data_IF_596562210441
#
_entry.id   IF_596562210441
#
_cell.length_a   1.000
_cell.length_b   1.000
_cell.length_c   1.000
_cell.angle_alpha   90.00
_cell.angle_beta   90.00
_cell.angle_gamma   90.00
#
_symmetry.space_group_name_H-M   'P 1'
#
loop_
_entity.id
_entity.type
_entity.pdbx_description
1 polymer ?
#
# COMPACT_ATOMS: atom_id res chain seq x y z
N UNK A 1 13.81 12.99 11.45
CA UNK A 1 12.62 13.54 11.78
C UNK A 1 12.04 14.49 10.81
N UNK A 2 10.99 14.11 9.85
CA UNK A 2 10.64 15.38 8.89
C UNK A 2 9.36 16.03 9.29
N UNK A 3 9.43 17.52 8.90
CA UNK A 3 8.28 18.27 8.95
C UNK A 3 8.07 19.18 7.93
N UNK A 4 6.81 19.28 7.79
CA UNK A 4 6.27 19.96 7.18
C UNK A 4 5.71 21.38 7.42
N UNK A 5 5.96 22.65 6.90
CA UNK A 5 6.33 24.17 6.75
C UNK A 5 4.39 24.45 6.23
N UNK A 6 3.99 25.37 6.98
CA UNK A 6 2.26 25.55 6.45
C UNK A 6 2.26 27.38 6.91
N UNK A 7 2.21 27.91 5.64
CA UNK A 7 1.42 29.31 6.13
C UNK A 7 -0.23 29.22 6.27
N UNK A 8 -0.51 30.22 7.75
CA UNK A 8 -1.53 30.70 8.15
C UNK A 8 -2.13 31.81 7.23
N UNK A 9 -3.08 31.66 6.45
CA UNK A 9 -3.72 32.79 6.41
C UNK A 9 -5.04 33.19 7.05
N UNK A 10 -4.92 34.26 7.06
CA UNK A 10 -6.13 34.79 7.97
C UNK A 10 -6.88 36.25 7.27
N UNK A 11 -6.68 36.50 5.85
CA UNK A 11 -6.74 37.48 5.31
C UNK A 11 -8.39 37.22 5.44
N UNK A 12 -9.53 38.04 4.86
CA UNK A 12 -10.77 38.13 4.62
C UNK A 12 -11.44 37.20 5.57
N UNK A 13 -11.26 37.22 6.97
CA UNK A 13 -12.44 36.70 7.78
C UNK A 13 -12.04 35.09 7.82
N UNK A 14 -11.34 34.32 6.60
CA UNK A 14 -11.55 32.88 6.16
C UNK A 14 -10.21 32.50 6.87
N UNK A 15 -9.50 31.57 7.70
CA UNK A 15 -8.77 30.75 8.23
C UNK A 15 -8.37 29.74 7.07
N UNK A 16 -7.60 29.52 6.45
CA UNK A 16 -7.17 28.96 4.75
C UNK A 16 -5.77 28.47 5.93
N UNK A 17 -5.06 27.05 5.42
CA UNK A 17 -3.67 26.62 5.80
C UNK A 17 -3.07 26.62 4.02
N UNK A 18 -1.49 26.59 4.01
CA UNK A 18 -1.26 26.33 2.63
C UNK A 18 -0.03 25.83 3.13
N UNK A 19 0.69 25.14 2.18
CA UNK A 19 2.12 24.81 1.99
C UNK A 19 3.14 26.06 1.70
N UNK A 20 4.25 25.92 2.90
CA UNK A 20 5.04 27.00 2.81
C UNK A 20 6.10 26.12 1.71
N UNK A 21 6.47 26.77 0.60
CA UNK A 21 7.76 26.32 -0.66
C UNK A 21 9.02 26.76 0.26
N UNK A 22 9.11 26.98 1.32
CA UNK A 22 10.33 28.15 1.88
C UNK A 22 11.12 27.01 1.92
N UNK A 23 10.79 25.76 2.39
CA UNK A 23 11.64 24.49 3.26
C UNK A 23 13.39 24.94 2.41
N UNK A 24 13.66 24.79 1.66
CA UNK A 24 15.47 25.44 0.84
C UNK A 24 15.44 26.64 2.18
N UNK A 25 14.78 27.89 2.38
CA UNK A 25 15.10 28.97 2.42
C UNK A 25 15.31 28.84 4.18
N UNK A 26 14.49 27.82 4.58
CA UNK A 26 14.46 27.54 6.45
C UNK A 26 15.58 27.37 6.54
N UNK A 27 16.33 25.46 6.00
CA UNK A 27 16.60 25.24 5.72
C UNK A 27 18.55 25.59 5.84
N UNK A 28 18.38 26.51 4.69
CA UNK A 28 19.41 26.93 4.16
C UNK A 28 20.12 28.12 5.57
N UNK A 29 19.30 28.74 6.32
CA UNK A 29 18.93 29.58 7.05
C UNK A 29 19.51 28.54 8.81
N UNK A 30 18.65 27.69 8.64
CA UNK A 30 19.36 27.04 10.00
C UNK A 30 20.71 26.33 9.96
N UNK A 31 21.29 25.75 8.80
CA UNK A 31 22.55 24.88 8.80
C UNK A 31 23.33 26.63 9.01
N UNK A 32 23.22 28.05 8.26
CA UNK A 32 23.86 29.10 8.77
C UNK A 32 24.14 28.94 10.10
N UNK A 33 22.71 28.91 11.28
CA UNK A 33 22.97 29.43 12.51
C UNK A 33 23.38 28.22 13.14
N UNK A 34 23.53 26.80 12.72
CA UNK A 34 24.10 25.67 13.61
C UNK A 34 25.92 26.02 13.12
N UNK A 35 26.35 26.76 12.52
CA UNK A 35 27.63 26.60 12.23
C UNK A 35 28.53 27.80 12.79
N UNK A 36 27.77 29.27 13.02
CA UNK A 36 27.48 29.87 14.11
C UNK A 36 27.78 29.86 15.43
N UNK A 37 26.82 28.35 16.02
CA UNK A 37 26.81 28.45 16.85
C UNK A 37 27.02 26.69 17.60
N UNK A 38 28.07 26.63 17.54
CA UNK A 38 28.66 25.41 17.66
C UNK A 38 28.91 24.97 18.76
N UNK A 39 27.27 24.65 19.21
CA UNK A 39 27.31 23.99 20.63
C UNK A 39 27.98 22.65 21.36
N UNK A 40 28.64 22.89 22.29
CA UNK A 40 29.80 21.94 22.77
C UNK A 40 29.25 20.72 23.47
N UNK A 41 27.84 20.01 23.41
CA UNK A 41 26.69 19.30 23.66
C UNK A 41 26.06 18.73 22.54
N UNK A 42 25.19 19.13 21.91
CA UNK A 42 24.17 18.79 21.29
C UNK A 42 23.78 19.63 20.10
N UNK A 43 23.91 19.16 19.02
CA UNK A 43 23.70 19.58 17.53
C UNK A 43 22.57 19.23 16.83
N UNK A 44 21.90 19.77 15.70
CA UNK A 44 21.30 19.23 14.67
C UNK A 44 21.61 19.42 13.51
N UNK A 45 21.33 18.47 12.28
CA UNK A 45 21.93 18.37 11.55
C UNK A 45 20.39 18.71 10.14
N UNK A 46 20.19 19.61 9.43
CA UNK A 46 19.48 19.83 8.70
C UNK A 46 19.57 19.71 7.07
N UNK A 47 18.52 18.71 6.51
CA UNK A 47 19.00 18.09 5.09
C UNK A 47 17.32 18.29 4.72
N UNK A 48 17.28 18.46 3.00
CA UNK A 48 16.42 18.94 2.26
C UNK A 48 15.90 17.55 1.91
N UNK A 49 13.69 17.71 1.86
CA UNK A 49 13.05 16.55 1.71
C UNK A 49 12.72 17.21 0.47
N UNK A 50 11.65 16.04 -0.45
CA UNK A 50 11.38 16.06 -1.71
C UNK A 50 10.67 17.14 -2.05
N UNK A 51 9.44 17.64 -0.72
CA UNK A 51 8.85 18.88 -0.86
C UNK A 51 9.38 20.06 -0.28
N UNK A 52 8.78 20.91 -1.77
CA UNK A 52 9.54 22.37 -0.95
C UNK A 52 9.40 23.10 0.09
N UNK A 53 8.01 22.25 1.41
CA UNK A 53 7.85 22.66 2.35
C UNK A 53 8.34 22.08 3.54
N UNK A 54 9.22 21.03 3.09
CA UNK A 54 9.65 19.99 4.02
C UNK A 54 11.13 20.31 4.43
N UNK A 55 11.59 19.65 5.53
CA UNK A 55 12.94 19.89 5.83
C UNK A 55 12.80 19.04 6.90
N UNK A 56 14.18 18.04 6.84
CA UNK A 56 14.24 16.84 7.64
C UNK A 56 15.51 16.84 8.52
N UNK A 57 15.55 16.74 10.25
CA UNK A 57 16.20 17.30 11.07
C UNK A 57 17.24 15.58 11.85
N UNK A 58 17.92 15.60 12.02
CA UNK A 58 18.85 14.58 12.89
C UNK A 58 19.55 15.04 13.79
N UNK A 59 19.78 14.61 14.64
CA UNK A 59 20.64 14.83 16.06
C UNK A 59 21.79 14.69 15.79
N UNK A 60 22.68 15.54 15.39
CA UNK A 60 24.40 15.75 15.02
C UNK A 60 25.42 14.83 14.92
N UNK A 61 24.96 13.99 16.45
CA UNK A 61 25.93 12.79 16.35
C UNK A 61 24.95 11.59 16.70
N UNK A 62 25.23 10.69 17.05
CA UNK A 62 24.34 9.07 16.74
C UNK A 62 24.33 8.76 18.58
N UNK A 63 22.62 8.45 18.84
CA UNK A 63 22.94 7.94 19.96
C UNK A 63 24.07 7.02 20.63
N UNK A 64 24.41 6.58 21.64
CA UNK A 64 24.94 5.67 21.88
C UNK A 64 24.56 4.29 22.49
N UNK A 65 25.35 3.23 22.63
CA UNK A 65 23.64 1.88 23.56
C UNK A 65 23.81 2.22 24.92
N UNK A 66 24.12 3.40 25.31
CA UNK A 66 23.89 3.23 27.28
C UNK A 66 22.41 3.58 26.82
N UNK A 67 21.63 3.06 28.40
CA UNK A 67 19.78 4.00 28.46
C UNK A 67 20.05 5.19 28.71
N UNK A 68 21.26 5.93 29.27
CA UNK A 68 21.09 7.48 29.70
C UNK A 68 20.55 8.12 28.51
N UNK A 69 21.19 7.52 27.71
CA UNK A 69 20.94 8.52 25.86
C UNK A 69 19.80 8.01 24.92
N UNK A 70 18.56 7.06 25.97
CA UNK A 70 17.42 7.10 25.69
C UNK A 70 16.67 8.38 26.28
N UNK A 71 16.99 9.07 27.00
CA UNK A 71 16.64 10.30 27.98
C UNK A 71 16.52 11.65 27.46
N UNK A 72 17.56 11.32 25.93
CA UNK A 72 17.74 12.57 25.58
C UNK A 72 17.71 12.66 24.25
N UNK A 73 16.75 11.56 23.90
CA UNK A 73 15.97 11.61 22.54
C UNK A 73 14.92 12.80 22.10
N UNK A 74 13.84 12.79 23.51
CA UNK A 74 12.56 13.50 22.84
C UNK A 74 13.67 15.26 23.89
N UNK A 75 14.70 14.99 24.70
CA UNK A 75 15.78 16.52 24.34
C UNK A 75 16.03 17.30 23.21
N UNK A 76 16.24 16.86 22.59
CA UNK A 76 17.22 16.55 21.38
C UNK A 76 15.82 17.17 20.22
N UNK A 77 14.72 16.03 19.94
CA UNK A 77 13.71 16.50 19.43
C UNK A 77 13.02 17.68 19.67
N UNK A 78 13.05 18.01 20.82
CA UNK A 78 12.46 19.53 21.48
C UNK A 78 13.39 20.97 20.87
N UNK A 79 14.68 19.93 21.26
CA UNK A 79 15.44 21.32 20.60
C UNK A 79 15.09 21.61 19.06
N UNK A 80 15.23 20.65 18.08
CA UNK A 80 15.14 20.71 16.55
C UNK A 80 14.04 21.51 16.50
N UNK A 81 12.68 21.65 17.37
CA UNK A 81 11.64 22.32 17.12
C UNK A 81 11.93 23.38 17.45
N UNK A 82 12.64 23.96 18.56
CA UNK A 82 12.62 24.89 19.33
C UNK A 82 13.63 25.61 18.25
N UNK A 83 14.63 25.29 17.49
CA UNK A 83 14.83 25.38 16.45
C UNK A 83 14.96 26.05 14.92
N UNK A 84 13.85 25.03 14.34
CA UNK A 84 13.00 25.81 13.55
C UNK A 84 12.41 26.75 13.80
N UNK A 85 11.55 26.45 15.15
CA UNK A 85 10.13 27.87 15.02
C UNK A 85 11.19 29.37 14.89
N UNK A 86 12.38 29.04 15.30
CA UNK A 86 13.19 30.22 14.92
C UNK A 86 13.46 30.80 13.62
N UNK A 87 13.20 29.86 12.49
CA UNK A 87 13.91 29.92 10.97
C UNK A 87 12.21 30.78 10.37
N UNK A 88 11.19 30.17 10.96
CA UNK A 88 9.51 30.22 10.69
C UNK A 88 9.19 31.63 10.75
N UNK A 89 8.81 31.93 10.02
CA UNK A 89 7.54 33.63 9.76
C UNK A 89 6.70 33.79 10.43
N UNK A 90 5.85 34.65 11.38
CA UNK A 90 4.93 34.44 12.72
C UNK A 90 3.41 34.23 11.55
N UNK A 91 3.34 33.94 10.01
CA UNK A 91 2.41 33.34 9.84
C UNK A 91 2.67 31.99 9.30
N UNK A 92 3.84 31.20 9.91
CA UNK A 92 3.88 30.12 9.65
C UNK A 92 3.60 29.14 10.90
N UNK A 93 3.60 27.52 10.70
CA UNK A 93 3.73 26.70 11.07
C UNK A 93 4.30 25.52 11.00
N UNK A 94 5.16 24.80 11.57
CA UNK A 94 5.78 23.63 11.21
C UNK A 94 5.27 21.77 12.57
N UNK A 95 3.80 21.88 12.27
CA UNK A 95 3.88 20.74 12.68
C UNK A 95 4.10 19.28 12.52
N UNK A 96 4.20 18.04 13.37
CA UNK A 96 5.05 17.03 12.97
C UNK A 96 3.68 15.85 12.40
N UNK A 97 3.31 16.33 11.19
CA UNK A 97 1.89 15.51 10.49
C UNK A 97 2.62 14.36 9.38
N UNK A 98 1.88 13.14 9.11
CA UNK A 98 2.28 12.23 7.95
C UNK A 98 2.14 13.04 6.46
N UNK A 99 1.06 13.95 6.48
CA UNK A 99 0.78 14.56 5.38
C UNK A 99 0.22 15.88 5.38
N UNK A 100 -0.02 16.71 4.19
CA UNK A 100 -0.55 17.88 4.30
C UNK A 100 -2.02 17.52 3.53
N UNK A 101 -3.38 17.94 4.39
CA UNK A 101 -4.43 16.79 4.53
C UNK A 101 -4.85 17.84 3.01
N UNK A 102 -4.96 18.95 2.96
CA UNK A 102 -5.48 19.53 1.11
C UNK A 102 -4.28 19.51 0.19
N UNK A 103 -3.43 18.92 0.48
CA UNK A 103 -2.24 18.36 -0.86
C UNK A 103 -3.31 18.44 -2.31
N UNK A 104 -3.12 18.93 -3.34
CA UNK A 104 -3.98 18.81 -4.66
C UNK A 104 -5.23 19.01 -4.71
N UNK A 105 -6.25 19.45 -3.25
CA UNK A 105 -7.29 19.70 -3.25
C UNK A 105 -7.83 21.30 -3.95
N UNK A 106 -8.81 21.02 -4.68
CA UNK A 106 -9.63 22.00 -5.21
C UNK A 106 -10.13 23.32 -4.42
N UNK A 107 -8.97 24.17 -4.52
CA UNK A 107 -9.12 25.66 -3.62
C UNK A 107 -7.18 26.10 -2.76
N UNK A 108 -6.53 24.99 -2.92
CA UNK A 108 -5.18 24.94 -2.66
C UNK A 108 -4.22 25.20 -4.01
N UNK A 109 -4.82 26.01 -4.78
CA UNK A 109 -4.07 26.50 -5.87
C UNK A 109 -3.21 27.61 -5.36
N UNK A 110 -2.17 26.86 -5.10
CA UNK A 110 -0.93 27.83 -4.90
C UNK A 110 -0.24 28.57 -5.39
N UNK A 111 -0.40 28.17 -6.91
CA UNK A 111 -0.30 29.21 -8.35
C UNK A 111 -0.73 28.82 -9.42
N UNK A 112 -0.67 29.40 -10.55
CA UNK A 112 -1.75 29.59 -11.76
C UNK A 112 -2.03 27.57 -12.04
N UNK A 113 -2.40 27.73 -13.16
CA UNK A 113 -2.81 26.39 -13.97
C UNK A 113 -1.65 25.95 -14.13
N UNK A 114 -1.20 24.57 -14.34
CA UNK A 114 0.37 24.87 -14.67
C UNK A 114 0.46 24.86 -16.37
N UNK A 115 1.76 25.75 -16.63
CA UNK A 115 2.04 26.22 -17.81
C UNK A 115 1.91 24.94 -18.72
N UNK A 116 1.80 24.69 -19.93
CA UNK A 116 1.97 23.42 -20.76
C UNK A 116 3.18 23.38 -21.34
N UNK A 117 3.91 22.13 -20.81
CA UNK A 117 5.02 21.71 -21.69
C UNK A 117 6.43 22.02 -20.94
N UNK A 118 6.69 22.58 -19.98
CA UNK A 118 7.47 22.67 -18.97
C UNK A 118 7.74 21.85 -17.65
N UNK A 119 6.59 21.45 -17.17
CA UNK A 119 6.34 20.45 -15.74
C UNK A 119 6.94 19.35 -16.13
N UNK A 120 8.27 18.93 -15.13
CA UNK A 120 8.56 17.59 -14.60
C UNK A 120 7.89 16.65 -14.06
N UNK A 121 6.42 17.16 -13.19
CA UNK A 121 5.43 16.09 -12.82
C UNK A 121 4.33 15.78 -13.61
N UNK A 122 4.17 16.74 -14.62
CA UNK A 122 2.93 16.99 -15.15
C UNK A 122 1.72 16.57 -14.77
N UNK A 123 1.43 16.94 -13.67
CA UNK A 123 0.24 16.83 -12.52
C UNK A 123 -1.18 17.34 -12.84
N UNK A 124 -1.99 16.88 -12.93
CA UNK A 124 -3.41 17.41 -13.31
C UNK A 124 -3.28 18.13 -11.93
N UNK A 125 -2.99 17.76 -10.28
CA UNK A 125 -3.26 18.85 -9.34
C UNK A 125 -2.63 19.47 -8.85
N UNK A 126 -0.80 19.35 -9.57
CA UNK A 126 0.03 19.96 -8.28
C UNK A 126 1.15 20.97 -9.30
N UNK A 127 1.21 22.25 -9.17
CA UNK A 127 2.30 22.85 -9.69
C UNK A 127 3.89 22.38 -9.28
N UNK A 128 4.85 21.76 -10.39
CA UNK A 128 6.50 21.17 -9.79
C UNK A 128 6.87 22.61 -8.92
N UNK A 129 6.50 23.56 -8.05
CA UNK A 129 6.78 24.52 -7.46
C UNK A 129 6.68 23.84 -5.66
N UNK A 130 5.77 22.98 -5.93
CA UNK A 130 6.05 21.80 -4.50
C UNK A 130 7.25 20.75 -4.62
N UNK A 131 7.85 20.95 -5.80
CA UNK A 131 9.34 19.89 -5.78
C UNK A 131 10.53 20.35 -5.33
N UNK A 132 10.93 20.47 -4.40
CA UNK A 132 12.54 20.69 -4.13
C UNK A 132 13.42 21.34 -4.85
N UNK A 133 13.79 22.36 -4.86
CA UNK A 133 14.65 23.00 -5.92
C UNK A 133 16.09 22.34 -6.24
N UNK A 134 16.22 21.29 -5.28
CA UNK A 134 17.53 20.39 -5.50
C UNK A 134 17.12 19.95 -6.55
N UNK A 135 18.78 19.86 -7.68
CA UNK A 135 18.53 18.77 -8.94
C UNK A 135 18.13 17.37 -8.61
N UNK A 136 18.54 16.50 -7.62
CA UNK A 136 17.94 15.72 -7.66
C UNK A 136 16.33 14.80 -7.79
N UNK A 137 15.68 15.82 -7.01
CA UNK A 137 14.21 15.33 -6.97
C UNK A 137 13.29 15.75 -8.07
N UNK A 138 13.81 16.83 -8.71
CA UNK A 138 13.58 17.11 -10.38
C UNK A 138 13.55 15.58 -11.30
N UNK A 139 14.89 15.55 -10.97
CA UNK A 139 15.40 14.29 -12.16
C UNK A 139 14.94 13.16 -11.74
N UNK A 140 14.62 12.57 -10.49
CA UNK A 140 13.85 12.01 -9.73
C UNK A 140 12.44 11.77 -10.09
N UNK A 141 11.72 12.36 -10.33
CA UNK A 141 10.41 12.44 -10.69
C UNK A 141 10.33 12.70 -12.49
N UNK A 142 11.24 13.32 -13.10
CA UNK A 142 11.42 13.11 -14.35
C UNK A 142 11.91 11.51 -14.91
N UNK A 143 12.80 10.78 -13.96
CA UNK A 143 12.79 9.14 -14.60
C UNK A 143 11.80 8.17 -14.23
N UNK A 144 11.34 8.58 -13.20
CA UNK A 144 10.42 7.35 -13.07
C UNK A 144 9.24 7.22 -14.07
N UNK A 145 8.67 8.90 -14.14
CA UNK A 145 8.00 9.11 -15.10
C UNK A 145 8.12 8.29 -16.85
N UNK A 146 9.28 9.04 -17.42
CA UNK A 146 10.01 8.55 -18.53
C UNK A 146 9.94 7.10 -18.28
N UNK A 147 10.88 6.23 -17.53
CA UNK A 147 10.65 4.62 -17.02
C UNK A 147 9.05 4.50 -17.15
N UNK A 148 8.44 4.39 -16.07
CA UNK A 148 7.03 3.88 -16.34
C UNK A 148 6.31 3.98 -17.56
N UNK A 149 6.13 5.29 -18.43
CA UNK A 149 6.10 5.78 -19.98
C UNK A 149 4.56 6.24 -19.56
N UNK A 150 3.96 6.60 -17.96
CA UNK A 150 2.95 7.12 -17.98
C UNK A 150 3.23 7.97 -16.19
N UNK A 151 2.42 8.83 -16.05
CA UNK A 151 1.96 8.80 -14.56
C UNK A 151 1.90 8.05 -13.52
N UNK A 152 2.34 8.44 -12.55
CA UNK A 152 2.30 7.33 -11.35
C UNK A 152 0.82 7.33 -11.02
N UNK A 153 -0.16 6.31 -10.55
CA UNK A 153 -1.39 6.43 -10.44
C UNK A 153 -1.39 5.75 -9.09
N UNK A 154 -2.26 7.04 -8.17
CA UNK A 154 -2.04 6.69 -6.76
C UNK A 154 -3.66 6.32 -6.82
N UNK A 155 -4.61 5.29 -6.42
CA UNK A 155 -5.76 5.06 -5.80
C UNK A 155 -5.40 4.68 -4.95
N UNK A 156 -6.58 5.67 -3.37
CA UNK A 156 -6.77 5.69 -2.11
C UNK A 156 -8.15 4.84 -2.34
N UNK A 157 -8.55 3.78 -1.40
CA UNK A 157 -9.94 3.87 -1.32
C UNK A 157 -10.51 5.26 -0.25
N UNK A 158 -11.58 5.35 -0.49
CA UNK A 158 -12.31 6.69 0.04
C UNK A 158 -13.47 6.21 0.90
N UNK A 159 -12.91 7.38 1.99
CA UNK A 159 -14.31 6.69 3.26
C UNK A 159 -15.67 6.65 2.47
N UNK A 160 -16.66 5.80 2.69
CA UNK A 160 -18.09 5.51 2.88
C UNK A 160 -18.55 6.49 3.93
N UNK A 161 -19.08 7.29 3.06
CA UNK A 161 -19.93 8.31 4.51
C UNK A 161 -21.48 8.00 4.13
N UNK A 162 -22.38 8.52 4.89
CA UNK A 162 -23.99 8.69 4.05
C UNK A 162 -24.12 9.81 3.00
N UNK A 163 -23.13 10.87 3.16
CA UNK A 163 -22.82 11.63 2.18
C UNK A 163 -22.08 11.81 1.25
N UNK A 164 -21.33 10.65 0.90
CA UNK A 164 -20.26 10.41 -0.11
C UNK A 164 -20.78 10.46 -1.05
N UNK A 165 -20.77 11.16 -2.14
CA UNK A 165 -21.32 10.74 -3.26
C UNK A 165 -21.23 10.03 -4.24
N UNK A 166 -19.71 9.66 -4.74
CA UNK A 166 -19.44 8.67 -5.27
C UNK A 166 -19.90 6.88 -4.70
N UNK A 167 -20.28 6.53 -3.55
CA UNK A 167 -21.03 5.64 -3.04
C UNK A 167 -22.34 5.71 -3.18
N UNK A 168 -23.31 7.09 -4.17
CA UNK A 168 -24.68 7.06 -3.99
C UNK A 168 -25.07 6.41 -4.91
N UNK A 169 -24.10 6.15 -5.82
CA UNK A 169 -24.37 5.45 -7.72
C UNK A 169 -23.71 4.03 -7.73
N UNK A 170 -23.48 3.43 -6.62
CA UNK A 170 -23.28 2.33 -6.92
C UNK A 170 -24.67 1.03 -6.24
N UNK A 171 -24.28 0.75 -7.31
CA UNK A 171 -25.22 -0.82 -7.14
C UNK A 171 -24.39 -1.74 -6.65
N UNK A 172 -24.66 -2.39 -5.41
CA UNK A 172 -24.04 -3.35 -4.77
C UNK A 172 -23.83 -4.45 -5.46
N UNK A 173 -22.41 -5.16 -6.26
CA UNK A 173 -22.43 -6.06 -6.71
C UNK A 173 -21.07 -6.39 -6.52
N UNK A 174 -20.97 -7.87 -6.05
CA UNK A 174 -19.82 -8.53 -5.48
C UNK A 174 -18.61 -8.43 -6.89
N UNK A 175 -17.64 -8.56 -7.06
CA UNK A 175 -16.61 -8.85 -7.89
C UNK A 175 -15.62 -8.00 -7.88
N UNK A 176 -14.23 -7.61 -7.09
CA UNK A 176 -13.03 -6.88 -7.36
C UNK A 176 -12.30 -8.43 -8.43
N UNK A 177 -11.35 -8.16 -9.29
CA UNK A 177 -10.39 -9.56 -9.38
C UNK A 177 -8.88 -7.94 -9.13
N UNK A 178 -8.06 -9.35 -8.95
CA UNK A 178 -6.89 -8.18 -8.47
C UNK A 178 -6.03 -8.12 -9.69
N UNK A 179 -6.42 -8.26 -10.69
CA UNK A 179 -5.30 -8.12 -12.01
C UNK A 179 -5.28 -6.93 -13.07
N UNK A 180 -7.12 -5.97 -12.80
CA UNK A 180 -6.70 -4.75 -12.94
C UNK A 180 -5.72 -3.81 -13.10
N UNK A 181 -5.20 -3.02 -13.58
CA UNK A 181 -4.70 -1.60 -13.48
C UNK A 181 -4.89 -0.87 -12.93
N UNK A 182 -6.44 -0.25 -13.12
CA UNK A 182 -7.24 0.36 -12.47
C UNK A 182 -8.25 -0.32 -11.01
N UNK A 183 -8.14 -1.52 -10.67
CA UNK A 183 -8.59 -2.35 -9.32
C UNK A 183 -7.46 -1.41 -8.17
N UNK A 184 -8.99 -1.32 -7.07
CA UNK A 184 -7.93 -0.45 -5.98
C UNK A 184 -7.26 -1.73 -5.20
N UNK A 185 -5.72 -1.63 -5.23
CA UNK A 185 -4.92 -2.19 -4.15
C UNK A 185 -5.37 -1.14 -2.63
N UNK A 186 -6.79 -2.40 -2.45
CA UNK A 186 -7.08 -2.46 -1.05
C UNK A 186 -5.71 -3.26 -0.28
N UNK A 187 -4.87 -2.47 0.60
CA UNK A 187 -3.77 -3.02 1.50
C UNK A 187 -5.14 -3.05 2.96
N UNK A 188 -5.18 -4.33 3.57
CA UNK A 188 -5.65 -4.36 4.22
C UNK A 188 -5.36 -4.55 5.33
N UNK A 189 -5.06 -3.32 5.88
CA UNK A 189 -4.57 -2.92 7.37
C UNK A 189 -5.41 -2.48 7.85
N UNK A 190 -6.49 -3.16 8.44
CA UNK A 190 -7.96 -2.49 8.76
C UNK A 190 -8.92 -3.74 9.23
N UNK A 191 -9.72 -4.28 10.48
CA UNK A 191 -10.77 -4.87 10.53
C UNK A 191 -11.89 -4.19 10.10
N UNK A 192 -12.04 -4.55 8.60
CA UNK A 192 -13.79 -4.17 8.54
C UNK A 192 -14.35 -4.90 9.02
N UNK A 193 -14.85 -4.78 10.47
CA UNK A 193 -15.84 -5.06 11.16
C UNK A 193 -17.76 -5.03 10.59
N UNK A 194 -17.58 -3.88 9.26
CA UNK A 194 -18.71 -3.18 9.17
C UNK A 194 -19.56 -3.51 7.95
N UNK A 195 -18.61 -4.25 7.45
CA UNK A 195 -18.89 -4.72 5.71
C UNK A 195 -19.96 -6.29 5.55
N UNK A 196 -19.80 -7.25 6.46
CA UNK A 196 -19.75 -8.51 6.49
C UNK A 196 -19.13 -9.18 5.29
N UNK A 197 -17.90 -8.75 5.29
CA UNK A 197 -16.78 -9.57 5.13
C UNK A 197 -16.64 -10.81 5.67
N UNK A 198 -16.47 -11.91 5.37
CA UNK A 198 -15.91 -13.28 5.82
C UNK A 198 -14.55 -13.17 6.42
N UNK A 199 -14.62 -13.23 7.30
CA UNK A 199 -13.38 -13.72 8.46
C UNK A 199 -12.21 -14.47 7.23
N UNK A 200 -10.65 -13.55 7.09
CA UNK A 200 -9.67 -14.21 6.82
C UNK A 200 -9.50 -13.86 5.53
N UNK A 201 -8.49 -12.95 5.35
CA UNK A 201 -7.59 -12.29 4.66
C UNK A 201 -6.13 -12.45 4.97
N UNK A 202 -5.57 -13.10 4.57
CA UNK A 202 -3.79 -13.35 4.68
C UNK A 202 -3.31 -12.90 2.84
N UNK A 203 -2.56 -11.82 3.09
CA UNK A 203 -1.76 -11.60 2.31
C UNK A 203 -0.94 -13.16 1.63
N UNK A 204 -0.93 -13.38 0.70
CA UNK A 204 0.22 -14.31 -0.10
C UNK A 204 1.00 -13.62 -0.91
N UNK A 205 2.56 -13.38 -0.35
CA UNK A 205 3.54 -13.09 -1.29
C UNK A 205 3.72 -14.27 -2.14
N UNK A 206 4.43 -14.36 -3.06
CA UNK A 206 4.63 -15.16 -3.94
C UNK A 206 6.11 -16.09 -3.11
N UNK A 207 6.66 -16.90 -2.24
CA UNK A 207 8.18 -17.22 -1.59
C UNK A 207 7.76 -18.17 -2.64
N UNK A 208 8.99 -18.25 -3.93
CA UNK A 208 9.33 -19.35 -4.44
C UNK A 208 9.98 -20.25 -3.32
N UNK A 209 9.53 -21.28 -2.96
CA UNK A 209 10.15 -22.59 -2.11
C UNK A 209 10.08 -24.18 -2.80
N UNK A 210 11.59 -24.59 -2.55
CA UNK A 210 11.27 -25.82 -3.44
C UNK A 210 11.51 -26.52 -2.86
N UNK A 211 10.40 -27.56 -3.09
CA UNK A 211 9.77 -28.83 -1.86
C UNK A 211 9.09 -29.18 -2.87
N UNK A 212 8.64 -30.95 -2.57
CA UNK A 212 8.50 -32.23 -3.27
C UNK A 212 6.89 -31.87 -4.01
N UNK A 213 6.05 -30.77 -3.97
CA UNK A 213 5.28 -30.60 -4.86
C UNK A 213 5.64 -30.32 -6.13
N UNK A 214 6.65 -30.78 -6.64
CA UNK A 214 6.97 -30.21 -8.25
C UNK A 214 6.20 -31.08 -9.39
N UNK A 215 4.70 -30.54 -9.21
CA UNK A 215 3.98 -30.94 -10.02
C UNK A 215 4.01 -29.44 -11.25
N UNK A 216 3.54 -29.85 -12.62
CA UNK A 216 3.15 -28.91 -13.71
C UNK A 216 2.08 -27.30 -13.04
N UNK A 217 1.82 -26.58 -13.03
CA UNK A 217 1.24 -25.94 -13.12
C UNK A 217 -0.60 -26.16 -13.05
N UNK A 218 -1.16 -26.42 -12.14
CA UNK A 218 -2.49 -27.12 -11.57
C UNK A 218 -3.20 -25.65 -12.00
N UNK A 219 -4.70 -25.65 -13.10
CA UNK A 219 -5.69 -24.98 -12.87
C UNK A 219 -6.48 -25.16 -11.88
N UNK A 220 -6.43 -24.16 -10.84
CA UNK A 220 -7.88 -24.81 -9.80
C UNK A 220 -9.48 -24.72 -10.62
N UNK A 221 -10.36 -24.85 -10.27
CA UNK A 221 -11.63 -24.77 -10.52
C UNK A 221 -12.31 -24.96 -9.74
N UNK A 222 -13.36 -23.82 -9.69
CA UNK A 222 -14.56 -24.22 -8.22
C UNK A 222 -15.65 -25.22 -8.77
N UNK A 223 -16.00 -25.55 -7.41
CA UNK A 223 -17.25 -26.46 -6.97
C UNK A 223 -17.87 -26.01 -5.99
N UNK A 224 -19.38 -26.37 -6.64
CA UNK A 224 -20.52 -26.08 -5.53
C UNK A 224 -20.66 -27.17 -4.87
N UNK A 225 -20.81 -27.18 -3.49
CA UNK A 225 -21.38 -28.66 -3.14
C UNK A 225 -23.04 -28.29 -2.69
N UNK A 226 -22.93 -29.94 -3.23
CA UNK A 226 -24.98 -30.30 -3.39
C UNK A 226 -24.78 -31.75 -3.27
N UNK A 227 -24.79 -31.84 -1.56
CA UNK A 227 -24.84 -33.34 -1.25
C UNK A 227 -26.42 -34.22 -1.37
N UNK A 228 -26.97 -34.56 -2.18
CA UNK A 228 -28.49 -34.54 -2.09
C UNK A 228 -29.29 -35.90 -1.50
N UNK A 229 -28.55 -36.32 -0.66
CA UNK A 229 -28.87 -37.79 0.28
C UNK A 229 -29.48 -37.23 1.56
N UNK A 230 -30.83 -37.99 1.88
CA UNK A 230 -31.44 -37.27 2.77
C UNK A 230 -30.55 -37.87 4.22
N UNK A 231 -30.38 -36.50 5.23
CA UNK A 231 -30.34 -35.76 6.16
C UNK A 231 -28.55 -35.46 6.30
N UNK A 232 -27.92 -35.56 4.82
CA UNK A 232 -26.39 -34.68 4.74
C UNK A 232 -27.02 -33.71 4.61
N UNK A 233 -26.28 -32.59 5.39
CA UNK A 233 -26.39 -31.22 5.14
C UNK A 233 -24.84 -30.61 4.57
N UNK A 234 -23.88 -31.52 4.13
CA UNK A 234 -22.65 -31.58 3.40
C UNK A 234 -21.50 -32.41 3.02
N UNK A 235 -20.46 -31.97 3.23
CA UNK A 235 -19.30 -32.86 3.43
C UNK A 235 -17.83 -32.84 4.17
N UNK A 236 -17.81 -33.59 5.08
CA UNK A 236 -16.50 -33.56 6.09
C UNK A 236 -15.72 -33.71 5.30
N UNK A 237 -14.54 -32.80 5.56
CA UNK A 237 -13.08 -32.33 5.06
C UNK A 237 -12.18 -33.93 5.10
N UNK A 238 -11.49 -34.05 4.73
CA UNK A 238 -10.86 -35.36 4.63
C UNK A 238 -9.28 -35.03 4.84
N UNK A 239 -8.17 -35.41 5.36
CA UNK A 239 -6.64 -35.22 5.48
C UNK A 239 -6.06 -35.94 4.38
N UNK A 240 -6.51 -37.29 4.33
CA UNK A 240 -6.29 -38.48 2.65
C UNK A 240 -7.84 -39.03 2.47
N UNK A 241 -7.62 -39.42 0.94
CA UNK A 241 -9.02 -40.44 0.86
C UNK A 241 -9.40 -41.12 1.87
N UNK A 242 -10.46 -41.20 2.79
CA UNK A 242 -10.54 -42.13 3.60
C UNK A 242 -10.50 -41.91 4.87
N UNK A 243 -9.85 -40.93 5.29
CA UNK A 243 -9.66 -40.23 6.78
C UNK A 243 -10.14 -39.11 7.00
N UNK A 244 -11.27 -38.93 7.51
CA UNK A 244 -12.21 -37.11 8.19
C UNK A 244 -11.15 -36.58 9.08
N UNK A 245 -11.10 -35.27 8.76
CA UNK A 245 -10.48 -34.10 9.45
C UNK A 245 -11.80 -34.49 10.47
N UNK A 246 -11.86 -35.13 11.62
CA UNK A 246 -12.72 -34.34 12.79
C UNK A 246 -12.61 -33.07 13.44
N UNK A 247 -11.71 -32.78 13.28
CA UNK A 247 -11.41 -31.67 14.08
C UNK A 247 -11.80 -29.91 12.83
N UNK A 248 -11.95 -30.20 11.88
CA UNK A 248 -11.85 -28.81 10.88
C UNK A 248 -13.33 -28.82 10.88
N UNK A 249 -14.17 -27.62 10.56
CA UNK A 249 -15.08 -27.31 10.07
C UNK A 249 -15.18 -27.90 8.51
N UNK A 250 -16.75 -27.96 8.47
CA UNK A 250 -17.02 -28.87 6.55
C UNK A 250 -18.01 -28.09 6.22
N UNK A 251 -17.60 -28.00 4.68
CA UNK A 251 -18.61 -26.75 3.56
C UNK A 251 -20.04 -27.33 3.91
N UNK A 252 -20.79 -26.80 3.77
CA UNK A 252 -22.37 -26.88 3.75
C UNK A 252 -23.06 -27.43 2.47
N UNK A 253 -23.87 -27.49 1.89
CA UNK A 253 -24.46 -27.55 0.86
C UNK A 253 -24.97 -26.25 0.34
N UNK A 254 -24.25 -25.45 -0.97
CA UNK A 254 -24.87 -24.52 -1.26
C UNK A 254 -23.19 -23.92 -1.35
N UNK A 255 -22.31 -23.96 -0.29
CA UNK A 255 -20.94 -23.82 -0.43
C UNK A 255 -19.73 -23.93 -1.46
N UNK A 256 -19.03 -22.90 -1.64
CA UNK A 256 -18.03 -23.37 -2.98
C UNK A 256 -16.65 -23.63 -2.51
N UNK A 257 -16.04 -24.45 -2.91
CA UNK A 257 -14.65 -24.95 -2.98
C UNK A 257 -13.98 -24.77 -3.69
N UNK A 258 -12.85 -24.62 -3.97
CA UNK A 258 -11.52 -24.28 -4.94
C UNK A 258 -10.88 -25.34 -4.84
N UNK A 259 -10.52 -25.97 -6.03
CA UNK A 259 -9.46 -27.22 -5.91
C UNK A 259 -9.46 -27.51 -7.32
N UNK A 260 -8.72 -28.79 -7.44
CA UNK A 260 -8.88 -29.78 -8.74
C UNK A 260 -8.95 -30.90 -8.92
N UNK A 261 -9.42 -31.34 -9.24
CA UNK A 261 -9.68 -33.03 -9.99
C UNK A 261 -8.70 -33.58 -9.60
N UNK A 262 -8.44 -35.14 -9.03
CA UNK A 262 -7.32 -36.13 -8.71
C UNK A 262 -8.38 -37.15 -8.84
N UNK A 263 -7.56 -37.79 -10.15
CA UNK A 263 -8.53 -39.17 -9.93
C UNK A 263 -7.70 -40.91 -9.01
N UNK A 264 -8.78 -41.73 -8.73
CA UNK A 264 -7.98 -42.84 -7.85
C UNK A 264 -6.82 -43.17 -8.00
N UNK A 265 -6.58 -43.49 -9.19
CA UNK A 265 -5.24 -43.78 -9.85
C UNK A 265 -4.02 -43.09 -9.48
N UNK A 266 -4.31 -41.85 -9.34
CA UNK A 266 -3.41 -41.23 -8.52
C UNK A 266 -2.48 -41.17 -6.90
N UNK A 267 -3.77 -41.75 -6.29
CA UNK A 267 -3.70 -41.90 -5.07
C UNK A 267 -3.93 -43.10 -4.36
N UNK A 268 -4.07 -44.26 -5.19
CA UNK A 268 -4.17 -45.82 -4.96
C UNK A 268 -5.53 -45.79 -4.08
N UNK A 269 -6.26 -45.11 -4.36
CA UNK A 269 -7.62 -45.37 -3.85
C UNK A 269 -8.83 -44.95 -4.63
N UNK A 270 -9.90 -45.97 -4.47
CA UNK A 270 -11.19 -46.08 -5.07
C UNK A 270 -12.18 -44.60 -5.14
N UNK A 271 -12.31 -44.22 -6.54
CA UNK A 271 -12.96 -42.88 -6.17
C UNK A 271 -12.39 -41.79 -7.19
N UNK A 272 -13.57 -40.93 -7.15
CA UNK A 272 -13.13 -39.65 -8.21
C UNK A 272 -13.14 -38.35 -6.88
N UNK A 273 -12.33 -37.27 -6.73
CA UNK A 273 -11.53 -37.03 -5.71
C UNK A 273 -11.30 -35.49 -6.47
N UNK A 274 -11.62 -34.04 -5.45
CA UNK A 274 -11.23 -33.10 -5.47
C UNK A 274 -10.20 -32.71 -4.42
N UNK A 275 -8.73 -32.22 -4.63
CA UNK A 275 -8.22 -31.61 -3.73
C UNK A 275 -7.85 -30.26 -3.56
N UNK A 276 -7.96 -29.71 -2.57
CA UNK A 276 -8.62 -28.30 -2.33
C UNK A 276 -7.20 -27.74 -2.31
N UNK A 277 -7.76 -26.21 -2.12
CA UNK A 277 -6.48 -25.65 -1.75
C UNK A 277 -5.74 -25.46 -0.60
N UNK A 278 -6.72 -25.28 0.34
CA UNK A 278 -6.72 -25.68 1.73
C UNK A 278 -5.70 -26.86 2.32
N UNK A 279 -5.32 -27.36 1.09
CA UNK A 279 -5.20 -29.03 1.33
C UNK A 279 -5.52 -30.27 1.92
N UNK A 280 -6.95 -30.02 1.81
CA UNK A 280 -8.02 -31.14 2.62
C UNK A 280 -8.84 -31.58 1.09
N UNK A 281 -8.74 -32.76 1.37
CA UNK A 281 -10.17 -33.85 0.28
C UNK A 281 -11.21 -34.01 0.36
N UNK A 282 -12.48 -33.96 -0.61
CA UNK A 282 -13.73 -34.16 -1.38
C UNK A 282 -13.94 -34.94 -1.96
N UNK A 283 -14.84 -35.90 -1.85
CA UNK A 283 -14.79 -36.87 -2.59
C UNK A 283 -16.20 -36.49 -4.09
N UNK A 284 -16.00 -36.20 -5.16
CA UNK A 284 -16.60 -35.96 -6.29
C UNK A 284 -18.04 -36.07 -6.54
N UNK A 285 -18.15 -37.70 -5.90
CA UNK A 285 -19.21 -38.35 -6.28
C UNK A 285 -19.21 -39.46 -5.28
N UNK A 286 -20.43 -40.49 -4.83
CA UNK A 286 -20.76 -41.25 -4.02
C UNK A 286 -19.63 -42.75 -4.42
N UNK A 287 -19.04 -43.73 -4.29
CA UNK A 287 -18.24 -44.83 -4.48
C UNK A 287 -18.76 -45.94 -5.84
N UNK A 288 -19.96 -45.66 -6.00
CA UNK A 288 -20.15 -46.33 -7.02
C UNK A 288 -20.76 -44.82 -8.39
N UNK A 289 -20.56 -44.12 -8.39
CA UNK A 289 -20.47 -42.73 -9.10
C UNK A 289 -21.77 -42.65 -9.52
N UNK A 290 -22.73 -42.94 -8.84
CA UNK A 290 -24.69 -42.74 -9.01
C UNK A 290 -24.85 -41.12 -8.79
N UNK A 291 -24.63 -41.05 -7.51
CA UNK A 291 -24.44 -39.51 -7.51
C UNK A 291 -23.68 -38.48 -6.99
N UNK A 292 -23.30 -37.68 -7.81
CA UNK A 292 -22.24 -36.59 -7.78
C UNK A 292 -22.74 -35.51 -6.40
N UNK A 293 -21.14 -35.20 -5.59
CA UNK A 293 -21.20 -34.19 -4.52
C UNK A 293 -20.66 -32.68 -4.77
N UNK A 294 -20.20 -32.73 -5.48
CA UNK A 294 -19.41 -31.67 -6.10
C UNK A 294 -19.54 -31.52 -7.71
N UNK A 295 -20.33 -29.96 -7.66
CA UNK A 295 -21.12 -29.66 -9.60
C UNK A 295 -19.84 -28.65 -9.51
N UNK A 296 -18.75 -28.72 -11.02
CA UNK A 296 -18.22 -27.77 -11.24
C UNK A 296 -19.39 -26.36 -11.62
N UNK A 297 -18.71 -25.30 -11.16
CA UNK A 297 -19.39 -23.95 -11.24
C UNK A 297 -19.49 -23.36 -12.98
N UNK A 298 -20.57 -24.03 -13.48
CA UNK A 298 -20.88 -23.75 -14.81
C UNK A 298 -20.19 -22.70 -15.47
N UNK A 299 -19.37 -22.56 -15.97
CA UNK A 299 -19.28 -21.41 -16.91
C UNK A 299 -20.15 -20.92 -17.71
N UNK A 300 -20.69 -19.76 -17.03
CA UNK A 300 -21.83 -18.79 -17.87
C UNK A 300 -21.34 -18.32 -19.80
N UNK A 301 -21.32 -18.80 -20.56
CA UNK A 301 -20.82 -18.15 -21.78
C UNK A 301 -21.31 -16.93 -22.02
N UNK A 302 -20.34 -15.96 -22.07
CA UNK A 302 -20.32 -14.54 -22.23
C UNK A 302 -20.02 -14.90 -23.66
N UNK A 303 -20.73 -14.65 -24.42
CA UNK A 303 -20.45 -13.83 -25.95
C UNK A 303 -21.66 -13.77 -26.23
N UNK A 304 -21.96 -12.51 -25.83
CA UNK A 304 -22.59 -11.56 -26.92
C UNK A 304 -22.63 -9.88 -25.68
N UNK A 305 -21.79 -9.01 -26.12
CA UNK A 305 -22.04 -7.77 -26.32
C UNK A 305 -20.61 -7.21 -25.76
N UNK A 306 -20.37 -6.45 -27.33
CA UNK A 306 -19.15 -5.76 -27.74
C UNK A 306 -19.75 -3.93 -26.63
N UNK A 307 -20.36 -4.10 -25.49
CA UNK A 307 -20.65 -3.00 -24.72
C UNK A 307 -19.90 -2.96 -23.19
N UNK A 308 -19.09 -1.85 -23.25
CA UNK A 308 -18.46 -1.61 -22.13
C UNK A 308 -19.29 -2.32 -20.71
N UNK A 309 -19.07 -3.61 -20.13
CA UNK A 309 -19.29 -3.65 -19.03
C UNK A 309 -18.80 -2.53 -18.01
N UNK A 310 -19.97 -2.09 -17.53
CA UNK A 310 -18.87 -0.71 -16.47
C UNK A 310 -18.13 -1.43 -15.09
N UNK A 311 -17.02 -1.36 -15.39
CA UNK A 311 -16.15 -1.65 -14.17
C UNK A 311 -16.63 -1.25 -13.18
N UNK A 312 -16.82 -1.86 -12.26
CA UNK A 312 -16.93 -0.93 -11.03
C UNK A 312 -16.27 -0.37 -10.17
N UNK A 313 -15.12 0.25 -10.79
CA UNK A 313 -14.30 0.54 -10.21
C UNK A 313 -14.85 1.44 -8.29
N UNK A 314 -14.71 0.78 -7.73
CA UNK A 314 -14.54 1.29 -6.09
C UNK A 314 -14.57 2.58 -6.08
N UNK A 315 -15.17 3.45 -5.55
CA UNK A 315 -14.81 5.12 -5.25
C UNK A 315 -13.25 5.28 -4.38
N UNK A 316 -12.40 6.38 -5.47
CA UNK A 316 -10.79 6.34 -4.42
C UNK A 316 -10.43 7.81 -5.31
N UNK A 317 -9.60 8.35 -4.12
CA UNK A 317 -9.54 9.39 -4.27
C UNK A 317 -7.89 9.15 -4.77
N UNK A 318 -8.26 10.14 -6.32
CA UNK A 318 -6.89 9.41 -7.52
C UNK A 318 -6.13 11.11 -7.00
N UNK A 319 -4.65 10.31 -6.87
CA UNK A 319 -3.51 11.35 -7.29
C UNK A 319 -2.45 10.74 -8.17
N UNK A 320 -1.82 11.35 -9.11
CA UNK A 320 -0.91 11.18 -10.16
C UNK A 320 0.70 11.78 -10.23
N UNK A 321 0.96 12.32 -8.94
CA UNK A 321 2.06 12.57 -9.07
C UNK A 321 3.05 12.15 -7.18
N UNK A 322 4.70 12.37 -7.49
CA UNK A 322 5.29 12.05 -6.78
C UNK A 322 5.19 12.82 -4.98
N UNK A 323 4.47 13.80 -5.36
CA UNK A 323 4.35 14.67 -4.33
C UNK A 323 3.41 14.57 -3.82
N UNK A 324 2.52 13.44 -3.63
CA UNK A 324 1.68 12.99 -3.15
C UNK A 324 2.23 11.93 -1.72
N UNK A 325 2.91 10.97 -2.31
CA UNK A 325 3.83 9.94 -1.22
C UNK A 325 4.98 10.77 -0.45
N UNK A 326 6.04 11.09 -1.40
CA UNK A 326 7.38 11.73 -0.85
C UNK A 326 7.06 12.82 -0.19
N UNK A 327 6.07 13.60 -0.32
CA UNK A 327 5.33 14.51 0.25
C UNK A 327 4.65 14.16 1.83
N UNK A 328 4.88 13.15 1.90
CA UNK A 328 4.60 12.57 3.63
C UNK A 328 5.53 12.84 4.05
N UNK A 329 5.66 12.84 5.47
CA UNK A 329 6.84 12.99 6.67
C UNK A 329 6.52 11.61 7.20
N UNK A 330 7.05 11.22 7.53
CA UNK A 330 7.68 10.32 8.42
C UNK A 330 8.92 10.03 10.07
N UNK A 331 9.04 9.38 10.78
CA UNK A 331 9.58 9.01 12.20
C UNK A 331 10.73 7.61 11.51
N UNK A 332 12.12 8.20 11.24
CA UNK A 332 12.61 6.74 11.03
C UNK A 332 13.77 6.59 11.77
N UNK A 333 14.33 5.42 12.75
CA UNK A 333 15.17 5.61 13.80
C UNK A 333 16.08 4.41 12.82
N UNK A 334 17.93 4.97 12.86
CA UNK A 334 18.86 4.11 12.32
C UNK A 334 19.73 3.30 13.50
N UNK A 335 19.55 1.82 13.08
CA UNK A 335 21.11 1.38 14.28
C UNK A 335 22.13 0.71 13.62
N UNK A 336 23.40 1.22 14.36
CA UNK A 336 24.29 0.52 13.65
C UNK A 336 24.26 -0.64 14.96
N UNK A 337 24.59 -1.92 14.02
CA UNK A 337 25.36 -3.39 14.66
C UNK A 337 26.48 -3.25 14.52
N UNK A 338 26.72 -4.06 15.50
CA UNK A 338 28.25 -4.04 15.50
C UNK A 338 28.88 -5.10 14.45
N UNK A 339 28.60 -5.55 13.24
CA UNK A 339 28.50 -6.63 12.25
C UNK A 339 27.71 -6.39 11.18
N UNK A 340 28.47 -7.09 9.76
CA UNK A 340 27.55 -8.01 8.94
C UNK A 340 26.28 -8.69 8.98
N UNK A 341 26.68 -9.51 9.92
CA UNK A 341 25.77 -10.63 10.66
C UNK A 341 25.03 -10.73 11.77
N UNK A 342 24.70 -9.58 12.60
CA UNK A 342 24.09 -9.03 13.59
C UNK A 342 23.02 -7.98 12.47
N UNK A 343 23.91 -7.31 11.85
CA UNK A 343 22.95 -6.79 10.77
C UNK A 343 22.14 -7.41 10.40
N UNK A 344 22.12 -8.37 9.66
CA UNK A 344 21.05 -8.92 9.10
C UNK A 344 20.38 -9.36 9.86
N UNK A 345 20.99 -10.35 11.08
CA UNK A 345 20.09 -10.90 11.93
C UNK A 345 19.25 -9.85 12.23
N UNK A 346 19.41 -8.60 12.50
CA UNK A 346 18.31 -7.35 13.43
C UNK A 346 17.58 -6.99 11.89
N UNK A 347 18.13 -7.13 10.93
CA UNK A 347 17.09 -7.02 9.73
C UNK A 347 15.85 -7.52 9.83
N UNK A 348 16.32 -8.61 9.46
CA UNK A 348 15.29 -9.81 9.96
C UNK A 348 13.85 -9.98 10.84
N UNK A 349 14.83 -9.38 11.66
CA UNK A 349 13.67 -9.64 13.15
C UNK A 349 12.79 -8.09 12.87
N UNK A 350 13.29 -7.00 12.61
CA UNK A 350 12.85 -5.58 12.67
C UNK A 350 11.76 -5.48 11.28
N UNK A 351 11.73 -6.18 10.31
CA UNK A 351 10.65 -6.44 9.07
C UNK A 351 9.57 -7.26 8.69
N UNK A 352 9.52 -8.07 10.27
CA UNK A 352 8.23 -8.73 10.77
C UNK A 352 7.52 -7.72 11.40
N UNK A 353 8.30 -6.43 12.53
CA UNK A 353 7.68 -5.57 13.18
C UNK A 353 7.04 -4.29 12.52
N UNK A 354 7.89 -4.00 11.30
CA UNK A 354 7.56 -3.01 10.18
C UNK A 354 6.51 -2.56 10.39
N UNK A 355 5.54 -3.79 9.55
CA UNK A 355 3.85 -3.49 9.85
C UNK A 355 2.83 -3.40 10.85
N UNK A 356 3.31 -3.74 12.07
CA UNK A 356 2.88 -3.88 13.12
C UNK A 356 3.13 -2.27 13.53
N UNK A 357 4.14 -2.12 13.63
CA UNK A 357 4.68 -0.68 13.85
C UNK A 357 3.85 0.73 13.21
N UNK A 358 3.96 0.04 11.70
CA UNK A 358 3.12 1.22 10.60
C UNK A 358 1.59 1.40 11.11
N UNK A 359 1.01 -0.18 11.39
CA UNK A 359 -0.56 -0.02 12.14
C UNK A 359 -0.14 0.86 13.47
N UNK A 360 0.08 0.22 14.01
CA UNK A 360 0.38 1.71 15.64
C UNK A 360 0.24 2.82 15.43
N UNK A 361 1.22 3.35 14.76
CA UNK A 361 1.70 4.68 14.41
C UNK A 361 0.79 5.27 12.93
N UNK A 362 -0.35 4.66 12.67
CA UNK A 362 -1.27 4.57 11.77
C UNK A 362 -1.61 6.50 11.89
N UNK A 363 -1.32 7.78 11.28
CA UNK A 363 -1.87 9.03 11.08
C UNK A 363 -1.87 9.77 9.90
N UNK A 364 -2.54 9.00 8.46
CA UNK A 364 -2.57 9.67 7.64
C UNK A 364 -4.20 9.21 6.67
N UNK A 365 -5.29 9.72 7.55
CA UNK A 365 -6.48 9.91 7.35
C UNK A 365 -6.88 10.10 6.06
N UNK A 366 -6.34 11.68 5.82
CA UNK A 366 -7.28 12.87 4.88
C UNK A 366 -5.95 12.57 3.83
N UNK A 367 -6.75 12.94 2.74
CA UNK A 367 -5.69 13.07 1.56
C UNK A 367 -6.66 13.45 0.33
N UNK A 368 -5.95 15.07 0.15
CA UNK A 368 -6.33 15.67 -1.18
C UNK A 368 -7.56 15.92 -0.83
N UNK A 369 -8.44 16.41 0.27
CA UNK A 369 -9.12 17.09 1.23
C UNK A 369 -10.13 16.15 1.37
N UNK A 370 -10.41 15.13 1.16
CA UNK A 370 -11.41 13.91 0.95
C UNK A 370 -10.82 12.79 2.34
N UNK A 371 -11.51 12.17 2.91
CA UNK A 371 -11.20 11.13 3.98
C UNK A 371 -11.09 9.75 3.14
N UNK A 372 -9.64 8.91 3.64
CA UNK A 372 -9.44 7.80 2.98
C UNK A 372 -10.01 6.67 3.92
N UNK A 373 -10.60 5.36 3.67
CA UNK A 373 -10.76 4.00 4.04
C UNK A 373 -8.97 3.30 4.53
N UNK A 374 -8.21 4.08 5.16
CA UNK A 374 -6.63 3.66 5.33
C UNK A 374 -6.43 4.84 6.04
N UNK A 375 -5.86 4.46 7.21
CA UNK A 375 -5.08 5.27 8.14
C UNK A 375 -3.23 5.21 7.55
N UNK A 376 -2.32 4.76 6.73
CA UNK A 376 -1.09 4.58 6.93
C UNK A 376 -1.22 5.25 5.38
N UNK A 377 0.09 5.44 5.52
CA UNK A 377 0.63 6.61 4.00
C UNK A 377 1.52 5.51 2.66
N UNK A 378 1.83 4.28 3.74
CA UNK A 378 2.80 3.21 3.27
C UNK A 378 2.50 3.24 1.48
N UNK A 379 0.99 2.61 0.99
CA UNK A 379 0.46 2.67 -0.57
C UNK A 379 0.52 3.84 -1.14
N UNK A 380 0.52 4.37 -0.68
CA UNK A 380 0.96 6.28 -1.51
C UNK A 380 2.13 6.48 -1.79
N UNK A 381 3.02 6.29 -0.81
CA UNK A 381 4.74 6.55 -0.95
C UNK A 381 4.89 5.33 -1.91
N UNK A 382 4.44 4.25 -1.48
CA UNK A 382 5.13 3.36 -2.89
C UNK A 382 4.21 2.92 -4.06
N UNK A 383 3.18 3.78 -4.33
CA UNK A 383 2.68 3.88 -5.75
C UNK A 383 2.80 5.33 -6.29
N UNK A 384 3.73 6.37 -5.54
CA UNK A 384 4.03 7.54 -5.65
C UNK A 384 5.52 7.63 -6.26
N UNK A 385 6.39 6.29 -6.25
CA UNK A 385 7.43 6.39 -7.30
C UNK A 385 7.59 4.59 -7.83
N UNK A 386 6.54 4.83 -7.69
CA UNK A 386 6.76 3.11 -8.58
C UNK A 386 6.72 3.25 -9.91
N UNK A 387 8.01 3.11 -10.69
CA UNK A 387 8.59 3.12 -12.23
C UNK A 387 7.97 2.15 -12.92
N UNK A 388 7.82 0.60 -12.66
CA UNK A 388 7.07 -0.16 -13.11
C UNK A 388 6.38 -0.26 -14.52
N UNK A 389 7.14 -0.70 -15.16
CA UNK A 389 6.32 -0.04 -16.99
C UNK A 389 5.26 -1.41 -16.11
N UNK A 390 4.17 -1.11 -17.47
CA UNK A 390 2.95 -2.09 -17.93
C UNK A 390 3.75 -3.44 -17.61
N UNK A 391 4.37 -4.17 -18.62
CA UNK A 391 4.80 -5.60 -18.19
C UNK A 391 5.70 -5.72 -17.28
N UNK A 392 5.97 -5.23 -16.54
CA UNK A 392 6.21 -5.67 -15.38
C UNK A 392 5.63 -5.05 -13.98
N UNK A 393 4.52 -4.66 -14.43
CA UNK A 393 2.78 -4.75 -13.57
C UNK A 393 1.85 -6.05 -13.95
N UNK A 394 2.68 -6.38 -14.98
CA UNK A 394 1.95 -8.36 -15.49
C UNK A 394 0.18 -7.76 -16.13
N UNK A 395 0.30 -6.48 -16.90
CA UNK A 395 -0.74 -5.49 -17.42
C UNK A 395 -0.94 -5.83 -19.54
N UNK A 396 0.10 -6.11 -19.41
CA UNK A 396 0.37 -6.28 -20.80
C UNK A 396 1.03 -7.60 -21.20
N UNK A 397 1.18 -8.36 -22.46
CA UNK A 397 1.13 -9.44 -22.77
C UNK A 397 2.62 -9.67 -23.27
N UNK A 398 3.28 -8.03 -23.04
CA UNK A 398 4.75 -7.36 -23.62
C UNK A 398 6.05 -8.07 -22.91
N UNK A 399 6.32 -8.79 -23.59
CA UNK A 399 7.57 -9.49 -22.77
C UNK A 399 8.55 -8.30 -22.06
N UNK A 400 9.18 -8.36 -20.79
CA UNK A 400 9.99 -7.49 -20.53
C UNK A 400 11.19 -7.01 -20.96
N UNK A 401 11.26 -5.83 -20.74
CA UNK A 401 12.59 -5.31 -21.74
C UNK A 401 14.21 -6.08 -21.53
N UNK A 402 14.53 -6.93 -22.14
CA UNK A 402 15.44 -7.43 -21.34
C UNK A 402 17.06 -6.41 -21.49
N UNK A 403 16.88 -4.93 -21.32
CA UNK A 403 18.00 -4.17 -20.54
C UNK A 403 17.32 -3.63 -19.69
N UNK A 404 16.01 -3.86 -18.94
CA UNK A 404 15.63 -3.08 -17.74
C UNK A 404 15.23 -4.06 -17.10
N UNK A 405 15.44 -5.29 -17.35
CA UNK A 405 15.73 -6.38 -16.29
C UNK A 405 16.97 -6.78 -15.02
N UNK A 406 17.02 -6.18 -14.13
CA UNK A 406 18.36 -5.76 -13.38
C UNK A 406 18.91 -6.74 -13.57
N UNK A 407 20.32 -6.62 -14.33
CA UNK A 407 20.92 -7.48 -14.33
C UNK A 407 21.80 -7.46 -13.04
N UNK A 408 21.31 -8.08 -11.86
CA UNK A 408 21.51 -8.88 -10.88
C UNK A 408 22.58 -9.79 -11.17
N UNK A 409 24.10 -9.47 -10.73
CA UNK A 409 25.12 -10.35 -10.63
C UNK A 409 24.92 -10.91 -9.49
#
# INVERSE_FOLDING_TARGET
VEYGIFSLDASEGRRRIRLSLRGREVMDRLNDLERHHEHRAEGCSWVPEYGSWMVEATPSRPYTGYSNDLLRVERNMRLRRARLMTALREDEIAPTVSCFPLLGAHGDILHGAPEEGTNVARSAYLDDAVINPHPRFAALTANIRARRGSQVNIRVPLFSDVNTPEYQTLAASEHDCACDPDALMTWPYGRSDRFGLPDGYVAIGCSGTTGPDAGDPITLQKYTVDVREPGCEGLYYRFLPGMIANDAGWPRNGDQVLGYEITGDDLDVPGRWVRLQNGYYLPLSNLDNTAAFLHPADKHTDRASSEASSRLLRPAIHMDAMAFGMGCCCLQVTFQAQDIDESRFLHDQLAVLAPIMMALTASTPILKGRLADTDARWGIISESVDDRTPAERGCDDDPPSPHLAGRGR
#
